data_IF_257777357468
#
_entry.id   IF_257777357468
#
_cell.length_a   1.000
_cell.length_b   1.000
_cell.length_c   1.000
_cell.angle_alpha   90.00
_cell.angle_beta   90.00
_cell.angle_gamma   90.00
#
_symmetry.space_group_name_H-M   'P 1'
#
loop_
_entity.id
_entity.type
_entity.pdbx_description
1 polymer ?
#
# COMPACT_ATOMS: atom_id res chain seq x y z
N UNK A 1 -4.35 11.97 -61.99
CA UNK A 1 -4.87 12.64 -60.96
C UNK A 1 -3.67 12.44 -59.53
N UNK A 2 -3.19 13.79 -59.23
CA UNK A 2 -3.18 14.97 -59.21
C UNK A 2 -1.89 15.34 -58.68
N UNK A 3 -1.00 16.65 -59.32
CA UNK A 3 -0.25 16.76 -59.33
C UNK A 3 -0.23 17.99 -58.03
N UNK A 4 0.61 18.36 -57.07
CA UNK A 4 0.81 19.55 -56.28
C UNK A 4 1.76 19.58 -55.40
N UNK A 5 3.68 20.13 -55.73
CA UNK A 5 4.20 21.27 -56.32
C UNK A 5 3.92 22.68 -55.17
N UNK A 6 5.16 22.98 -54.80
CA UNK A 6 5.78 23.75 -53.75
C UNK A 6 5.76 25.19 -54.00
N UNK A 7 4.96 26.50 -53.45
CA UNK A 7 6.63 26.85 -52.73
C UNK A 7 6.97 27.91 -51.57
N UNK A 8 8.24 28.15 -50.82
CA UNK A 8 8.90 29.35 -50.54
C UNK A 8 8.39 30.36 -49.86
N UNK A 9 9.75 31.02 -48.99
CA UNK A 9 9.62 32.42 -48.49
C UNK A 9 9.09 32.40 -46.69
N UNK A 10 10.20 33.13 -45.85
CA UNK A 10 11.03 33.90 -46.14
C UNK A 10 11.70 34.12 -44.66
N UNK A 11 13.15 34.84 -44.81
CA UNK A 11 13.96 35.44 -43.66
C UNK A 11 13.80 36.97 -43.58
N UNK A 12 13.67 37.35 -42.39
CA UNK A 12 14.34 38.27 -42.01
C UNK A 12 14.80 38.30 -40.77
N UNK A 13 16.03 39.15 -40.59
CA UNK A 13 17.14 39.78 -39.37
C UNK A 13 16.56 40.66 -39.47
N UNK A 14 16.50 41.30 -37.98
CA UNK A 14 15.97 42.77 -37.79
C UNK A 14 16.28 42.99 -36.26
N UNK A 15 17.68 43.95 -36.37
CA UNK A 15 18.43 44.16 -34.72
C UNK A 15 18.15 45.29 -35.18
N UNK A 16 18.93 46.54 -33.94
CA UNK A 16 18.60 46.93 -32.44
C UNK A 16 17.59 47.99 -31.96
N UNK A 17 17.66 47.93 -30.72
CA UNK A 17 18.44 48.93 -30.25
C UNK A 17 18.05 49.21 -28.21
N UNK A 18 18.77 49.46 -27.55
CA UNK A 18 19.06 50.42 -26.92
C UNK A 18 17.87 50.24 -25.43
N UNK A 19 18.50 50.20 -23.93
CA UNK A 19 18.55 51.01 -22.90
C UNK A 19 17.07 51.28 -21.75
N UNK A 20 17.05 50.25 -20.80
CA UNK A 20 16.96 50.24 -19.53
C UNK A 20 17.13 49.80 -18.73
N UNK A 21 17.68 50.85 -17.61
CA UNK A 21 18.44 50.55 -16.42
C UNK A 21 17.24 50.75 -15.57
N UNK A 22 17.05 49.23 -14.78
CA UNK A 22 16.39 49.40 -13.34
C UNK A 22 16.79 47.82 -12.85
N UNK A 23 17.31 47.06 -12.14
CA UNK A 23 17.33 46.96 -10.10
C UNK A 23 16.09 46.14 -10.33
N UNK A 24 16.95 45.19 -9.23
CA UNK A 24 16.19 44.03 -8.11
C UNK A 24 15.88 43.15 -9.04
N UNK A 25 15.94 41.78 -7.98
CA UNK A 25 15.66 40.77 -8.44
C UNK A 25 17.44 39.49 -8.16
N UNK A 26 17.51 39.46 -7.29
CA UNK A 26 18.59 38.08 -6.69
C UNK A 26 18.41 36.98 -6.46
N UNK A 27 18.13 35.98 -7.99
CA UNK A 27 18.16 34.96 -7.85
C UNK A 27 18.78 33.95 -8.21
N UNK A 28 19.94 33.70 -7.16
CA UNK A 28 21.25 32.64 -7.39
C UNK A 28 20.56 31.54 -7.28
N UNK A 29 20.91 30.90 -8.41
CA UNK A 29 20.58 29.25 -8.41
C UNK A 29 20.88 28.48 -6.82
N UNK A 30 19.74 28.06 -6.44
CA UNK A 30 20.33 26.97 -5.54
C UNK A 30 19.35 25.27 -5.85
N UNK A 31 20.27 24.98 -6.35
CA UNK A 31 20.13 23.53 -6.62
C UNK A 31 20.13 22.50 -5.56
N UNK A 32 19.41 21.62 -5.04
CA UNK A 32 19.59 20.68 -4.33
C UNK A 32 18.84 21.25 -2.83
N UNK A 33 17.72 20.52 -2.33
CA UNK A 33 17.44 19.29 -1.60
C UNK A 33 16.26 18.95 -1.92
N UNK A 34 15.87 17.73 -2.99
CA UNK A 34 15.03 17.33 -2.74
C UNK A 34 14.86 16.33 -1.07
N UNK A 35 13.82 16.01 -0.16
CA UNK A 35 14.25 15.58 1.13
C UNK A 35 14.31 14.24 0.62
N UNK A 36 15.46 13.38 0.44
CA UNK A 36 15.44 12.07 0.79
C UNK A 36 15.01 11.78 1.87
N UNK A 37 13.74 11.52 2.19
CA UNK A 37 13.76 10.68 3.36
C UNK A 37 14.77 9.46 3.51
N UNK A 38 15.83 9.11 4.42
CA UNK A 38 16.62 8.22 4.18
C UNK A 38 15.85 7.48 5.40
N UNK A 39 15.30 6.35 5.22
CA UNK A 39 14.79 5.31 5.96
C UNK A 39 16.08 4.88 6.72
N UNK A 40 16.44 5.90 7.71
CA UNK A 40 16.88 4.96 8.93
C UNK A 40 17.73 6.27 10.11
N UNK A 41 16.82 7.08 10.09
CA UNK A 41 17.23 8.40 11.17
C UNK A 41 16.24 7.91 12.24
N UNK A 42 17.33 7.12 13.45
CA UNK A 42 17.21 6.76 14.92
C UNK A 42 16.83 8.32 15.96
N UNK A 43 15.37 8.45 15.85
CA UNK A 43 15.07 9.40 16.46
C UNK A 43 15.62 9.54 17.74
N UNK A 44 16.42 10.18 18.48
CA UNK A 44 17.06 9.86 19.87
C UNK A 44 15.66 10.52 21.05
N UNK A 45 14.87 10.29 20.22
CA UNK A 45 13.45 10.21 21.44
C UNK A 45 12.40 9.54 21.09
N UNK A 46 13.02 8.47 21.58
CA UNK A 46 12.24 6.65 21.30
C UNK A 46 10.41 6.81 21.22
N UNK A 47 9.82 7.49 20.18
CA UNK A 47 8.36 7.83 20.07
C UNK A 47 8.34 7.10 18.29
N UNK A 48 8.19 5.51 18.65
CA UNK A 48 7.61 4.85 17.48
C UNK A 48 6.58 5.76 16.86
N UNK A 49 6.29 5.91 15.88
CA UNK A 49 5.39 6.45 15.40
C UNK A 49 4.42 6.15 14.59
N UNK A 50 3.07 5.55 14.74
CA UNK A 50 2.66 4.88 14.02
C UNK A 50 2.36 4.87 12.89
N UNK A 51 2.23 4.27 11.73
CA UNK A 51 2.14 4.57 10.87
C UNK A 51 0.35 5.11 10.59
N UNK A 52 -0.85 4.09 11.42
CA UNK A 52 -1.88 4.78 11.34
C UNK A 52 -1.74 5.16 12.62
N UNK A 53 -2.95 6.51 12.60
CA UNK A 53 -3.18 7.35 13.92
C UNK A 53 -4.20 6.95 14.51
N UNK A 54 -4.89 6.03 14.16
CA UNK A 54 -6.25 5.70 14.20
C UNK A 54 -6.45 3.92 13.74
N UNK A 55 -7.26 3.46 14.62
CA UNK A 55 -7.86 2.62 13.81
C UNK A 55 -9.03 2.29 12.72
N UNK A 56 -10.07 3.13 12.57
CA UNK A 56 -10.81 4.00 11.57
C UNK A 56 -10.00 4.72 10.76
N UNK A 57 -8.77 4.98 10.26
CA UNK A 57 -7.54 4.99 9.08
C UNK A 57 -6.96 3.90 8.77
N UNK A 58 -6.89 2.75 10.09
CA UNK A 58 -6.40 1.64 9.31
C UNK A 58 -7.87 0.81 8.48
N UNK A 59 -8.94 1.20 9.27
CA UNK A 59 -9.87 0.07 8.37
C UNK A 59 -10.04 1.05 6.99
N UNK A 60 -9.56 2.20 7.28
CA UNK A 60 -10.24 3.27 5.82
C UNK A 60 -9.05 2.93 4.42
N UNK A 61 -7.92 2.83 5.15
CA UNK A 61 -6.31 2.07 4.20
C UNK A 61 -6.54 0.73 3.72
N UNK A 62 -6.61 -0.11 5.08
CA UNK A 62 -6.23 -1.41 4.49
C UNK A 62 -7.27 -2.03 4.88
N UNK A 63 -8.91 -1.76 5.00
CA UNK A 63 -10.05 -2.24 4.36
C UNK A 63 -10.49 -2.27 3.40
N UNK A 64 -10.71 -0.54 2.83
CA UNK A 64 -11.11 -0.48 1.47
C UNK A 64 -10.13 -1.37 0.53
N UNK A 65 -8.79 -1.16 1.04
CA UNK A 65 -7.67 -2.13 -0.24
C UNK A 65 -8.22 -3.61 -0.19
N UNK A 66 -7.91 -4.18 1.10
CA UNK A 66 -9.27 -5.43 1.55
C UNK A 66 -10.20 -5.55 0.54
N UNK A 67 -11.13 -4.72 0.55
CA UNK A 67 -12.75 -5.02 -0.67
C UNK A 67 -12.10 -4.70 -1.99
N UNK A 68 -11.12 -3.71 -2.33
CA UNK A 68 -11.45 -3.93 -3.90
C UNK A 68 -10.39 -4.83 -4.29
N UNK A 69 -9.24 -5.51 -3.59
CA UNK A 69 -8.70 -7.03 -3.91
C UNK A 69 -9.66 -8.15 -3.76
N UNK A 70 -10.74 -8.41 -2.80
CA UNK A 70 -12.00 -9.04 -2.53
C UNK A 70 -12.83 -9.31 -3.63
N UNK A 71 -12.96 -8.18 -4.52
CA UNK A 71 -13.59 -8.43 -5.96
C UNK A 71 -12.50 -8.76 -7.08
N UNK A 72 -11.12 -9.22 -7.01
CA UNK A 72 -10.72 -10.00 -8.14
C UNK A 72 -10.59 -11.03 -8.18
N UNK A 73 -10.38 -11.24 -9.34
CA UNK A 73 -10.90 -12.66 -9.57
C UNK A 73 -9.42 -13.94 -8.63
N UNK A 74 -8.82 -13.00 -8.61
CA UNK A 74 -7.22 -13.94 -7.91
C UNK A 74 -7.64 -13.86 -6.27
N UNK A 75 -8.56 -13.09 -5.54
CA UNK A 75 -8.96 -13.42 -4.28
C UNK A 75 -10.52 -14.31 -4.27
N UNK A 76 -10.93 -14.73 -5.44
CA UNK A 76 -11.91 -15.34 -5.96
C UNK A 76 -11.40 -17.13 -5.75
N UNK A 77 -10.32 -17.20 -6.31
CA UNK A 77 -9.34 -18.15 -6.59
C UNK A 77 -8.89 -18.96 -5.42
N UNK A 78 -8.52 -17.33 -4.37
CA UNK A 78 -7.96 -18.03 -3.31
C UNK A 78 -9.08 -18.84 -2.35
N UNK A 79 -10.04 -18.14 -2.33
CA UNK A 79 -11.48 -18.70 -1.61
C UNK A 79 -11.28 -19.90 -1.82
N UNK A 80 -11.66 -20.02 -3.61
CA UNK A 80 -12.14 -21.30 -3.99
C UNK A 80 -10.41 -22.91 -3.89
N UNK A 81 -9.21 -22.25 -3.42
CA UNK A 81 -8.54 -23.00 -3.52
C UNK A 81 -7.82 -23.20 -1.86
N UNK A 82 -8.80 -22.45 -1.03
CA UNK A 82 -8.83 -22.55 0.70
C UNK A 82 -9.72 -23.33 1.19
N UNK A 83 -10.08 -24.36 1.60
CA UNK A 83 -11.24 -24.93 2.20
C UNK A 83 -10.95 -24.81 3.55
N UNK A 84 -12.25 -24.14 4.07
CA UNK A 84 -13.08 -23.95 4.95
C UNK A 84 -13.00 -25.39 6.34
N UNK A 85 -12.03 -25.30 7.31
CA UNK A 85 -12.30 -26.60 7.86
C UNK A 85 -13.59 -26.27 8.55
N UNK A 86 -13.87 -27.78 9.02
CA UNK A 86 -15.69 -27.50 9.61
C UNK A 86 -16.05 -27.01 11.05
N UNK A 87 -16.62 -26.06 11.12
CA UNK A 87 -16.46 -25.23 12.45
C UNK A 87 -16.20 -24.32 12.29
N UNK A 88 -15.38 -23.48 11.23
CA UNK A 88 -14.73 -22.06 11.28
C UNK A 88 -15.88 -21.59 9.91
N UNK A 89 -15.89 -19.98 10.65
CA UNK A 89 -16.43 -19.08 9.71
C UNK A 89 -15.86 -18.31 8.68
N UNK A 90 -14.38 -17.88 9.16
CA UNK A 90 -13.67 -17.33 8.43
C UNK A 90 -12.02 -17.73 8.10
N UNK A 91 -11.63 -17.39 7.27
CA UNK A 91 -10.34 -17.68 7.16
C UNK A 91 -9.24 -17.49 8.14
N UNK A 92 -8.98 -16.41 8.05
CA UNK A 92 -7.96 -15.47 8.68
C UNK A 92 -8.51 -14.23 9.35
N UNK A 93 -8.00 -13.55 10.50
CA UNK A 93 -8.14 -12.46 11.38
C UNK A 93 -6.66 -12.16 11.58
N UNK A 94 -7.27 -10.92 11.03
CA UNK A 94 -5.82 -10.11 11.81
C UNK A 94 -6.27 -9.17 12.69
N UNK A 95 -5.23 -9.14 14.00
CA UNK A 95 -5.55 -8.09 15.37
C UNK A 95 -4.12 -7.39 15.16
N UNK A 96 -4.66 -6.55 14.66
CA UNK A 96 -3.34 -5.06 15.09
C UNK A 96 -3.64 -4.75 16.45
N UNK A 97 -2.42 -4.39 16.90
CA UNK A 97 -2.21 -3.66 17.97
C UNK A 97 -1.43 -2.31 17.28
N UNK A 98 -1.76 -1.18 18.33
CA UNK A 98 -1.37 -0.18 18.08
C UNK A 98 -1.40 0.70 16.75
N UNK A 99 -2.81 1.44 16.43
CA UNK A 99 -4.03 1.07 17.21
C UNK A 99 -5.03 -0.39 17.04
N UNK A 100 -5.63 -0.58 18.18
CA UNK A 100 -5.99 -1.71 18.83
C UNK A 100 -7.29 -1.57 17.40
N UNK A 101 -7.12 -2.88 16.75
CA UNK A 101 -7.91 -3.00 15.26
C UNK A 101 -8.13 -4.81 14.79
N UNK A 102 -9.14 -5.07 14.61
CA UNK A 102 -9.56 -6.51 14.35
C UNK A 102 -10.19 -6.34 12.87
N UNK A 103 -9.36 -7.17 11.68
CA UNK A 103 -10.10 -7.33 10.45
C UNK A 103 -9.67 -8.56 10.03
N UNK A 104 -11.41 -9.01 9.73
CA UNK A 104 -11.56 -10.81 9.33
C UNK A 104 -11.81 -10.91 8.31
N UNK A 105 -11.00 -11.29 7.48
CA UNK A 105 -11.58 -12.05 5.93
C UNK A 105 -12.80 -13.69 6.52
N UNK A 106 -13.78 -13.34 5.61
CA UNK A 106 -14.78 -14.40 5.59
C UNK A 106 -14.80 -14.58 4.38
N UNK A 107 -15.87 -15.87 3.95
CA UNK A 107 -16.68 -16.09 2.80
C UNK A 107 -17.95 -15.38 3.16
N UNK A 108 -18.68 -14.91 1.82
CA UNK A 108 -20.25 -14.72 2.18
C UNK A 108 -20.60 -15.41 0.68
N UNK A 109 -21.16 -16.47 0.42
CA UNK A 109 -22.21 -17.06 -1.16
C UNK A 109 -20.75 -17.09 -2.21
N UNK A 110 -19.63 -17.30 -1.76
CA UNK A 110 -18.75 -17.36 -2.50
C UNK A 110 -17.76 -16.19 -2.91
N UNK A 111 -18.11 -15.43 -2.12
CA UNK A 111 -17.08 -13.99 -2.06
C UNK A 111 -16.24 -13.62 -1.18
N UNK A 112 -15.20 -13.02 -1.27
CA UNK A 112 -14.43 -12.77 0.06
C UNK A 112 -15.04 -11.69 0.87
N UNK A 113 -15.43 -11.74 1.82
CA UNK A 113 -16.42 -10.48 2.89
C UNK A 113 -15.09 -9.97 3.68
N UNK A 114 -14.70 -8.97 3.56
CA UNK A 114 -14.09 -8.12 5.06
C UNK A 114 -15.30 -7.64 6.23
N UNK A 115 -14.73 -7.95 7.27
CA UNK A 115 -15.58 -7.71 8.57
C UNK A 115 -14.33 -6.75 9.29
N UNK A 116 -14.55 -5.44 9.47
CA UNK A 116 -13.69 -4.56 10.52
C UNK A 116 -14.68 -4.68 11.64
N UNK A 117 -13.89 -4.85 12.83
CA UNK A 117 -14.16 -4.45 14.13
C UNK A 117 -13.89 -6.31 14.86
N UNK A 118 -15.02 -5.84 15.62
CA UNK A 118 -15.17 -7.33 16.70
C UNK A 118 -16.29 -7.85 15.60
N UNK A 119 -15.53 -9.30 15.79
CA UNK A 119 -16.69 -10.66 15.24
C UNK A 119 -17.15 -11.48 15.78
N UNK A 120 -18.05 -12.23 15.70
CA UNK A 120 -18.18 -13.73 16.98
C UNK A 120 -17.48 -14.91 15.70
N UNK A 121 -17.43 -14.11 14.43
CA UNK A 121 -16.77 -15.41 13.24
C UNK A 121 -15.56 -15.96 13.99
N UNK A 122 -15.69 -17.35 13.68
CA UNK A 122 -14.34 -18.24 14.17
C UNK A 122 -13.40 -18.52 13.48
N UNK A 123 -12.53 -17.60 13.48
CA UNK A 123 -11.12 -17.48 12.81
C UNK A 123 -10.22 -18.89 12.42
N UNK A 124 -10.44 -19.73 11.23
CA UNK A 124 -9.47 -20.70 11.64
C UNK A 124 -7.90 -20.55 11.20
N UNK A 125 -7.46 -19.22 11.54
CA UNK A 125 -5.94 -18.29 11.30
C UNK A 125 -6.36 -17.65 12.01
N UNK A 126 -5.26 -17.02 12.95
CA UNK A 126 -5.59 -15.25 13.97
C UNK A 126 -3.86 -14.93 13.92
N UNK A 127 -3.97 -13.58 12.75
CA UNK A 127 -2.78 -12.73 13.15
C UNK A 127 -2.82 -12.03 13.78
N UNK A 128 -1.75 -12.01 15.12
CA UNK A 128 -1.77 -11.13 16.01
C UNK A 128 -0.31 -9.94 16.00
N UNK A 129 -0.58 -8.94 15.01
CA UNK A 129 0.52 -8.02 15.33
C UNK A 129 0.38 -7.15 15.70
N UNK A 130 1.45 -5.74 15.27
CA UNK A 130 1.25 -3.89 14.99
C UNK A 130 0.72 -4.08 13.92
N UNK A 131 0.09 -2.67 13.59
CA UNK A 131 -0.44 -1.75 12.28
C UNK A 131 1.15 -1.32 11.50
N UNK A 132 2.37 -1.58 11.83
CA UNK A 132 3.26 -1.26 11.26
C UNK A 132 3.96 -2.48 10.69
N UNK A 133 3.94 -3.73 11.40
CA UNK A 133 4.33 -5.12 11.05
C UNK A 133 3.41 -5.37 9.82
N UNK A 134 2.11 -5.21 10.24
CA UNK A 134 1.02 -5.24 8.42
C UNK A 134 0.86 -4.30 7.59
N UNK A 135 1.46 -3.47 8.07
CA UNK A 135 1.90 -2.11 6.41
C UNK A 135 3.00 -2.80 5.81
N UNK A 136 4.05 -3.39 6.60
CA UNK A 136 5.58 -4.00 5.76
C UNK A 136 5.17 -5.42 5.78
N UNK A 137 4.47 -5.73 5.83
CA UNK A 137 4.25 -6.95 5.14
C UNK A 137 3.16 -6.87 3.84
N UNK A 138 2.09 -6.04 3.93
CA UNK A 138 1.62 -5.73 2.49
C UNK A 138 2.04 -5.09 1.29
N UNK A 139 3.37 -4.09 1.97
CA UNK A 139 4.37 -3.75 1.13
C UNK A 139 5.47 -4.70 0.40
N UNK A 140 5.40 -6.20 0.97
CA UNK A 140 6.06 -7.15 0.23
C UNK A 140 7.56 -6.80 1.25
N UNK A 141 7.80 -6.04 2.23
CA UNK A 141 8.93 -5.71 3.05
C UNK A 141 9.11 -6.59 3.90
N UNK A 142 8.57 -7.50 4.15
CA UNK A 142 8.48 -8.19 5.43
C UNK A 142 7.81 -9.56 5.17
N UNK A 143 8.60 -10.58 5.09
CA UNK A 143 7.88 -11.87 4.74
C UNK A 143 7.41 -12.68 5.93
N UNK A 144 6.65 -13.46 5.99
CA UNK A 144 6.25 -13.85 7.35
C UNK A 144 6.69 -15.11 7.71
N UNK A 145 7.53 -15.70 7.11
CA UNK A 145 8.39 -16.58 8.09
C UNK A 145 9.32 -15.77 8.69
N UNK A 146 10.34 -14.93 7.98
CA UNK A 146 11.27 -14.38 8.89
C UNK A 146 9.89 -13.09 9.74
N UNK A 147 8.60 -13.08 9.95
CA UNK A 147 8.00 -12.38 10.88
C UNK A 147 8.15 -13.10 12.21
N UNK A 148 7.56 -14.26 11.67
CA UNK A 148 7.35 -14.99 12.76
C UNK A 148 8.68 -15.72 13.49
N UNK A 149 9.28 -15.88 12.82
CA UNK A 149 10.93 -16.27 13.23
C UNK A 149 11.32 -14.66 14.43
N UNK A 150 11.16 -13.78 14.01
CA UNK A 150 11.25 -12.29 14.81
C UNK A 150 10.46 -12.34 16.14
N UNK A 151 9.27 -13.04 16.04
CA UNK A 151 8.45 -12.88 16.89
C UNK A 151 7.92 -11.49 16.76
N UNK A 152 7.65 -10.96 15.45
CA UNK A 152 6.58 -9.37 15.22
C UNK A 152 5.53 -9.79 14.75
N UNK A 153 5.02 -11.12 14.50
CA UNK A 153 3.67 -11.64 13.74
C UNK A 153 3.51 -12.77 14.79
N UNK A 154 2.15 -13.09 15.55
CA UNK A 154 2.12 -14.61 16.58
C UNK A 154 0.68 -14.65 15.42
N UNK A 155 1.23 -16.27 14.94
CA UNK A 155 -0.12 -16.99 14.83
C UNK A 155 -0.71 -17.65 15.32
N UNK A 156 -1.77 -18.01 15.23
CA UNK A 156 -2.67 -19.22 15.83
C UNK A 156 -3.24 -19.60 14.94
N UNK A 157 -3.44 -21.25 15.03
CA UNK A 157 -4.01 -21.92 13.48
C UNK A 157 -2.78 -22.75 12.84
N UNK A 158 -3.61 -23.30 11.59
CA UNK A 158 -3.06 -24.20 11.18
C UNK A 158 -2.10 -23.08 10.04
N UNK A 159 -0.84 -23.19 9.97
CA UNK A 159 0.19 -21.78 9.35
C UNK A 159 0.22 -22.66 7.98
N UNK A 160 0.10 -24.02 8.10
CA UNK A 160 0.30 -24.65 6.51
C UNK A 160 -1.32 -24.07 4.89
N UNK A 161 -2.00 -23.06 5.84
CA UNK A 161 -3.10 -22.91 5.53
C UNK A 161 -2.80 -21.24 4.68
N UNK A 162 -2.21 -20.56 5.85
CA UNK A 162 -1.53 -19.24 5.39
C UNK A 162 -0.25 -19.18 4.20
N UNK A 163 0.25 -20.37 4.18
CA UNK A 163 1.70 -20.72 3.38
C UNK A 163 0.64 -20.94 2.26
N UNK A 164 -0.28 -21.83 1.78
CA UNK A 164 -1.14 -22.18 0.10
C UNK A 164 -1.45 -20.98 0.18
N UNK A 165 -2.11 -19.64 0.71
CA UNK A 165 -2.34 -18.50 -0.07
C UNK A 165 -1.39 -17.56 -0.36
N UNK A 166 -0.26 -17.29 0.64
CA UNK A 166 0.83 -16.35 0.24
C UNK A 166 1.09 -16.56 -1.50
N UNK A 167 1.58 -17.59 -2.37
CA UNK A 167 1.63 -17.23 -3.88
C UNK A 167 0.36 -16.11 -4.47
N UNK A 168 -0.63 -16.25 -4.28
CA UNK A 168 -1.51 -15.54 -4.97
C UNK A 168 -1.66 -14.19 -3.92
N UNK A 169 -0.92 -13.67 -2.77
CA UNK A 169 -0.73 -12.33 -1.80
C UNK A 169 0.23 -12.05 -3.14
N UNK A 170 1.67 -12.88 -3.90
CA UNK A 170 1.85 -12.39 -4.68
C UNK A 170 1.95 -11.39 -5.12
N UNK A 171 0.71 -11.35 -6.57
CA UNK A 171 0.40 -10.49 -6.92
C UNK A 171 -0.73 -9.07 -6.97
N UNK A 172 -0.85 -9.33 -5.03
CA UNK A 172 -1.50 -7.67 -4.57
C UNK A 172 -0.64 -7.39 -3.64
N UNK A 173 0.83 -7.77 -3.70
CA UNK A 173 1.46 -6.58 -3.16
C UNK A 173 1.65 -5.59 -3.93
N UNK A 174 2.15 -5.89 -5.34
CA UNK A 174 1.96 -4.54 -5.92
C UNK A 174 1.09 -3.91 -6.12
N UNK A 175 -0.30 -4.26 -6.05
CA UNK A 175 -1.20 -3.43 -6.37
C UNK A 175 -1.94 -2.67 -5.13
N UNK A 176 -1.16 -2.76 -3.75
CA UNK A 176 -1.23 -2.12 -2.48
C UNK A 176 -0.43 -1.19 -2.74
N UNK A 177 1.24 -0.96 -3.18
CA UNK A 177 1.79 -0.27 -3.03
C UNK A 177 0.94 0.90 -4.65
N UNK A 178 0.48 0.73 -5.51
CA UNK A 178 -0.58 1.35 -6.25
C UNK A 178 -1.85 1.96 -5.73
N UNK A 179 -2.42 1.20 -5.05
CA UNK A 179 -3.46 1.80 -4.09
C UNK A 179 -2.87 3.08 -2.92
N UNK A 180 -1.97 2.62 -2.14
CA UNK A 180 -1.44 3.70 -1.72
C UNK A 180 -0.82 5.32 -2.54
N UNK A 181 -0.62 5.34 -3.36
CA UNK A 181 0.29 6.27 -4.39
C UNK A 181 -1.73 6.71 -5.38
N UNK A 182 -2.61 5.91 -5.28
CA UNK A 182 -4.05 6.73 -6.07
C UNK A 182 -4.79 7.40 -4.81
N UNK A 183 -4.54 6.69 -3.55
CA UNK A 183 -4.94 7.41 -2.40
C UNK A 183 -4.28 8.71 -1.97
N UNK A 184 -3.13 9.18 -2.54
CA UNK A 184 -2.16 10.33 -1.93
C UNK A 184 -1.63 10.09 -0.60
N UNK A 185 -1.01 8.89 -0.40
CA UNK A 185 -0.95 8.40 1.10
C UNK A 185 1.22 8.03 0.51
N UNK A 186 1.40 8.33 -0.18
CA UNK A 186 2.34 7.91 -0.40
C UNK A 186 3.60 8.28 0.56
N UNK A 187 3.07 9.11 1.44
CA UNK A 187 3.97 9.13 2.45
C UNK A 187 4.12 7.83 2.99
N UNK A 188 3.24 6.88 3.27
CA UNK A 188 3.63 5.64 4.00
C UNK A 188 4.19 4.43 3.08
N UNK A 189 4.78 4.98 2.12
CA UNK A 189 5.60 4.32 0.95
C UNK A 189 7.44 4.45 1.60
N UNK A 190 8.37 3.57 1.27
CA UNK A 190 9.33 4.10 1.39
C UNK A 190 10.14 4.87 0.37
#
# INVERSE_FOLDING_TARGET
>A
MNKQEKPLGGRKEGVPSALGRKREGRCLGGQTRGSKKTWNDRDERGIDMPVFQSEQELYDVLGRFFERVAETEESKELIAATELGPGYDAFVQYIFHKPEAKITWTHENGKLKIVCGETALRPELIFEQTADVGHKFWLGKLDLQQALARQQIKVQGPLVNALKVLPQLDAIYPAYRDYLQEIGRSDLLP
#
